data_IF_560065145616
#
_entry.id   IF_560065145616
#
_cell.length_a   1.000
_cell.length_b   1.000
_cell.length_c   1.000
_cell.angle_alpha   90.00
_cell.angle_beta   90.00
_cell.angle_gamma   90.00
#
_symmetry.space_group_name_H-M   'P 1'
#
loop_
_entity.id
_entity.type
_entity.pdbx_description
1 polymer ?
#
# COMPACT_ATOMS: atom_id res chain seq x y z
N UNK A 1 -27.03 24.08 -21.26
CA UNK A 1 -26.50 22.70 -21.41
C UNK A 1 -25.05 22.67 -21.58
N UNK A 2 -24.53 23.24 -22.77
CA UNK A 2 -23.29 23.03 -22.61
C UNK A 2 -21.93 22.63 -21.73
N UNK A 3 -22.49 23.76 -20.70
CA UNK A 3 -21.88 23.58 -19.71
C UNK A 3 -21.01 22.22 -18.79
N UNK A 4 -22.22 21.77 -18.94
CA UNK A 4 -21.91 20.02 -18.12
C UNK A 4 -20.98 19.20 -19.34
N UNK A 5 -20.84 19.16 -20.52
CA UNK A 5 -20.28 18.68 -21.03
C UNK A 5 -18.58 19.01 -21.51
N UNK A 6 -18.46 20.79 -21.44
CA UNK A 6 -17.18 21.08 -20.76
C UNK A 6 -16.33 20.33 -19.66
N UNK A 7 -17.50 20.49 -18.70
CA UNK A 7 -16.88 20.26 -17.36
C UNK A 7 -16.03 18.81 -17.57
N UNK A 8 -17.08 17.19 -18.05
CA UNK A 8 -17.05 16.47 -18.49
C UNK A 8 -15.91 15.88 -19.13
N UNK A 9 -15.06 16.88 -19.91
CA UNK A 9 -14.18 16.77 -20.82
C UNK A 9 -13.18 17.20 -20.11
N UNK A 10 -13.43 18.12 -19.33
CA UNK A 10 -11.63 18.25 -18.36
C UNK A 10 -11.79 17.08 -17.56
N UNK A 11 -12.96 16.25 -16.87
CA UNK A 11 -12.42 15.48 -15.90
C UNK A 11 -12.27 14.40 -16.40
N UNK A 12 -12.80 13.76 -17.92
CA UNK A 12 -12.32 12.49 -18.78
C UNK A 12 -10.41 12.61 -19.50
N UNK A 13 -10.07 14.10 -19.20
CA UNK A 13 -8.97 14.61 -19.32
C UNK A 13 -8.31 14.44 -18.36
N UNK A 14 -8.58 14.61 -17.40
CA UNK A 14 -7.74 14.43 -15.78
C UNK A 14 -7.85 12.96 -16.06
N UNK A 15 -8.25 12.21 -15.66
CA UNK A 15 -8.57 10.73 -15.39
C UNK A 15 -7.54 9.96 -16.50
N UNK A 16 -7.57 10.36 -17.61
CA UNK A 16 -6.92 10.33 -18.84
C UNK A 16 -5.07 10.48 -18.33
N UNK A 17 -5.20 11.31 -18.10
CA UNK A 17 -3.82 11.93 -17.39
C UNK A 17 -3.27 11.20 -16.32
N UNK A 18 -4.18 10.61 -15.88
CA UNK A 18 -3.61 10.11 -14.56
C UNK A 18 -3.65 8.91 -14.24
N UNK A 19 -4.01 8.22 -15.54
CA UNK A 19 -3.43 6.67 -15.52
C UNK A 19 -2.04 6.57 -16.72
N UNK A 20 -2.30 7.89 -17.76
CA UNK A 20 -0.94 7.90 -18.59
C UNK A 20 0.17 8.20 -17.55
N UNK A 21 0.40 8.60 -16.47
CA UNK A 21 1.37 8.91 -15.62
C UNK A 21 1.33 7.80 -14.49
N UNK A 22 0.48 6.97 -14.37
CA UNK A 22 0.80 5.46 -13.50
C UNK A 22 0.27 6.43 -12.18
N UNK A 23 -0.22 6.77 -11.35
CA UNK A 23 -0.32 7.45 -10.49
C UNK A 23 -0.91 6.98 -9.70
N UNK A 24 -0.27 6.10 -8.61
CA UNK A 24 -0.31 5.36 -7.66
C UNK A 24 0.35 3.75 -7.45
N UNK A 25 0.80 3.91 -8.80
CA UNK A 25 1.78 2.73 -9.24
C UNK A 25 2.93 2.72 -8.48
N UNK A 26 3.55 1.28 -8.35
CA UNK A 26 4.65 0.93 -7.40
C UNK A 26 4.56 -0.13 -7.45
N UNK A 27 5.99 -0.95 -6.59
CA UNK A 27 6.27 -1.87 -6.16
C UNK A 27 7.10 -2.08 -4.50
N UNK A 28 6.89 -2.97 -4.05
CA UNK A 28 7.31 -3.37 -2.83
C UNK A 28 9.08 -4.62 -2.73
N UNK A 29 9.53 -4.40 -2.70
CA UNK A 29 10.71 -5.56 -2.72
C UNK A 29 11.38 -5.53 -1.06
N UNK A 30 11.54 -6.98 -0.99
CA UNK A 30 11.98 -7.10 0.05
C UNK A 30 13.28 -8.66 0.10
N UNK A 31 14.50 -7.80 0.24
CA UNK A 31 15.07 -8.96 0.25
C UNK A 31 15.93 -8.92 1.38
N UNK A 32 15.93 -9.96 2.00
CA UNK A 32 16.57 -11.07 3.15
C UNK A 32 18.22 -11.36 2.47
N UNK A 33 18.37 -11.06 1.46
CA UNK A 33 20.25 -11.04 1.23
C UNK A 33 20.80 -10.11 1.73
N UNK A 34 20.39 -8.98 1.02
CA UNK A 34 20.86 -7.18 1.62
C UNK A 34 20.32 -6.95 3.55
N UNK A 35 19.40 -7.81 3.49
CA UNK A 35 18.41 -7.13 5.24
C UNK A 35 17.51 -5.98 4.77
N UNK A 36 17.23 -5.53 3.67
CA UNK A 36 16.66 -3.99 3.04
C UNK A 36 14.86 -4.42 2.71
N UNK A 37 14.13 -3.66 2.83
CA UNK A 37 13.01 -3.65 2.42
C UNK A 37 12.74 -2.02 1.80
N UNK A 38 12.54 -2.26 0.70
CA UNK A 38 12.41 -1.26 -0.54
C UNK A 38 10.54 -0.97 -0.92
N UNK A 39 9.87 0.16 -0.13
CA UNK A 39 8.74 0.46 -1.08
C UNK A 39 8.75 1.95 -1.79
N UNK A 40 8.26 1.45 -2.95
CA UNK A 40 8.02 2.62 -3.84
C UNK A 40 6.82 2.83 -4.10
N UNK A 41 6.46 4.16 -4.69
CA UNK A 41 5.19 4.66 -5.12
C UNK A 41 4.95 5.83 -6.32
N UNK A 42 4.58 5.58 -6.90
CA UNK A 42 4.33 6.74 -8.01
C UNK A 42 3.48 7.49 -7.61
N UNK A 43 3.66 9.14 -6.97
CA UNK A 43 2.63 9.88 -6.66
C UNK A 43 2.37 10.99 -8.16
N UNK A 44 1.45 11.85 -7.95
CA UNK A 44 1.27 12.67 -8.63
C UNK A 44 2.61 13.48 -9.52
N UNK A 45 2.27 13.87 -10.77
CA UNK A 45 2.71 14.65 -10.94
C UNK A 45 3.69 15.77 -10.87
N UNK A 46 4.96 16.33 -10.08
CA UNK A 46 5.29 17.21 -10.04
C UNK A 46 7.20 17.20 -9.00
N UNK A 47 7.62 17.90 -8.34
CA UNK A 47 9.35 17.76 -7.62
C UNK A 47 9.48 16.53 -6.82
N UNK A 48 8.19 15.94 -6.10
CA UNK A 48 8.00 14.87 -5.15
C UNK A 48 7.34 14.12 -5.45
N UNK A 49 7.78 13.28 -7.12
CA UNK A 49 6.63 12.62 -7.52
C UNK A 49 7.32 11.21 -6.98
N UNK A 50 8.21 10.99 -6.42
CA UNK A 50 8.88 9.59 -6.03
C UNK A 50 8.78 9.42 -4.68
N UNK A 51 7.81 8.44 -4.19
CA UNK A 51 8.12 8.25 -2.74
C UNK A 51 8.74 7.24 -2.74
N UNK A 52 9.94 6.93 -2.39
CA UNK A 52 10.83 6.18 -1.83
C UNK A 52 11.15 6.04 -0.52
N UNK A 53 10.60 4.82 0.20
CA UNK A 53 10.81 4.31 1.21
C UNK A 53 11.60 3.28 1.77
N UNK A 54 12.84 3.42 2.31
CA UNK A 54 14.11 2.40 2.45
C UNK A 54 13.67 1.93 4.45
N UNK A 55 13.74 0.76 4.29
CA UNK A 55 14.01 0.06 5.80
C UNK A 55 15.12 -1.08 5.63
N UNK A 56 15.27 -0.98 7.25
CA UNK A 56 16.13 -1.99 7.15
C UNK A 56 15.34 -3.28 7.98
N UNK A 57 15.14 -4.68 7.27
CA UNK A 57 14.50 -5.84 7.93
C UNK A 57 14.39 -5.94 9.54
N UNK A 58 15.55 -5.53 9.95
CA UNK A 58 16.00 -5.71 11.77
C UNK A 58 15.31 -4.15 12.24
N UNK A 59 14.79 -3.65 11.31
CA UNK A 59 13.34 -2.73 12.63
C UNK A 59 12.07 -2.82 12.17
N UNK A 60 11.74 -3.61 11.10
CA UNK A 60 10.42 -4.65 11.27
C UNK A 60 9.89 -5.43 12.85
N UNK A 61 9.15 -5.03 13.15
CA UNK A 61 8.53 -5.48 14.46
C UNK A 61 7.52 -6.47 14.41
N UNK A 62 6.60 -5.77 14.15
CA UNK A 62 5.24 -7.29 13.77
C UNK A 62 4.71 -6.78 11.99
N UNK A 63 3.89 -7.86 11.90
CA UNK A 63 2.75 -7.43 10.95
C UNK A 63 1.60 -7.56 11.35
N UNK A 64 0.95 -6.42 11.55
CA UNK A 64 -0.63 -6.35 11.97
C UNK A 64 -1.73 -6.07 11.17
N UNK A 65 -2.26 -6.70 11.33
CA UNK A 65 -3.74 -7.06 10.91
C UNK A 65 -4.89 -6.39 11.82
N UNK A 66 -5.21 -5.40 10.91
CA UNK A 66 -6.05 -4.21 11.42
C UNK A 66 -7.27 -4.68 10.76
N UNK A 67 -8.82 -5.08 11.21
CA UNK A 67 -9.87 -5.00 11.37
C UNK A 67 -11.05 -4.02 11.51
N UNK A 68 -11.32 -3.07 10.10
CA UNK A 68 -12.21 -2.16 10.64
C UNK A 68 -13.72 -2.84 10.12
N UNK A 69 -14.42 -2.83 11.49
CA UNK A 69 -15.46 -2.56 11.94
C UNK A 69 -16.28 -2.09 10.90
N UNK A 70 -17.38 -2.08 10.21
CA UNK A 70 -18.41 -0.71 9.63
C UNK A 70 -19.26 -1.85 8.28
N UNK A 71 -19.67 -1.07 7.81
CA UNK A 71 -20.61 -1.49 6.80
C UNK A 71 -20.18 -2.57 5.64
N UNK A 72 -18.78 -2.24 5.23
CA UNK A 72 -17.54 -3.08 4.76
C UNK A 72 -16.79 -3.46 5.38
N UNK A 73 -17.12 -4.35 6.33
CA UNK A 73 -15.81 -5.26 7.07
C UNK A 73 -14.13 -5.16 5.72
N UNK A 74 -13.62 -4.25 6.34
CA UNK A 74 -11.61 -4.30 5.47
C UNK A 74 -11.31 -4.73 6.14
N UNK A 75 -10.45 -5.63 6.01
CA UNK A 75 -8.61 -5.53 6.80
C UNK A 75 -7.63 -5.22 6.45
N UNK A 76 -7.02 -4.30 6.43
CA UNK A 76 -5.78 -3.58 5.97
C UNK A 76 -4.63 -4.60 6.81
N UNK A 77 -3.18 -5.22 6.20
CA UNK A 77 -2.03 -5.25 6.53
C UNK A 77 -1.08 -4.49 6.84
N UNK A 78 -0.90 -3.79 8.10
CA UNK A 78 -0.01 -3.32 7.91
C UNK A 78 1.77 -3.60 8.21
N UNK A 79 2.58 -2.60 8.20
CA UNK A 79 4.04 -3.76 8.93
C UNK A 79 4.28 -2.25 9.58
N UNK A 80 4.71 -2.81 11.26
CA UNK A 80 5.25 -1.95 11.84
C UNK A 80 6.61 -1.63 12.17
N UNK A 81 6.88 -0.40 11.92
CA UNK A 81 8.47 -0.20 11.74
C UNK A 81 8.50 0.30 13.39
N UNK A 82 9.68 -0.07 13.75
CA UNK A 82 10.51 0.72 14.89
C UNK A 82 10.77 2.27 14.29
N UNK A 83 10.28 2.97 15.45
CA UNK A 83 10.64 4.67 15.23
C UNK A 83 10.19 5.47 13.82
N UNK A 84 8.94 4.54 13.15
CA UNK A 84 8.64 5.49 11.82
C UNK A 84 7.15 5.15 11.86
N UNK A 85 6.47 3.96 12.73
CA UNK A 85 4.87 4.05 12.80
C UNK A 85 4.56 2.75 11.97
N UNK A 86 3.14 2.09 11.77
CA UNK A 86 2.87 1.31 10.57
C UNK A 86 2.59 1.73 9.51
N UNK A 87 3.16 0.88 8.45
CA UNK A 87 3.03 1.05 7.09
C UNK A 87 2.10 0.24 6.86
N UNK A 88 0.86 0.48 5.85
CA UNK A 88 0.10 -0.77 5.25
C UNK A 88 0.89 -0.83 3.82
N UNK A 89 0.58 -2.26 3.73
CA UNK A 89 1.44 -2.97 2.85
C UNK A 89 0.51 -3.86 1.35
N UNK A 90 -0.84 -3.19 2.10
CA UNK A 90 -2.22 -4.05 1.07
C UNK A 90 -2.83 -2.50 0.68
N UNK A 91 -2.78 -2.36 -0.67
CA UNK A 91 -3.66 -1.09 -1.45
C UNK A 91 -4.59 -2.00 -0.87
N UNK A 92 -5.35 -0.27 -0.55
CA UNK A 92 -6.89 0.02 -0.11
C UNK A 92 -8.13 -0.59 -0.92
N UNK A 93 -7.54 -0.88 -2.36
CA UNK A 93 -8.81 -1.17 -2.96
C UNK A 93 -9.06 -2.67 -3.38
N UNK A 94 -7.75 -3.22 -2.66
CA UNK A 94 -8.25 -5.11 -2.93
C UNK A 94 -8.90 -5.55 -1.95
N UNK A 95 -10.47 -6.25 -2.63
CA UNK A 95 -11.42 -6.98 -1.90
C UNK A 95 -10.53 -8.23 -1.94
N UNK A 96 -9.45 -8.03 -0.72
CA UNK A 96 -9.25 -9.87 -0.59
C UNK A 96 -10.52 -10.64 0.66
N UNK A 97 -10.12 -11.74 0.31
CA UNK A 97 -10.86 -12.42 1.17
C UNK A 97 -10.70 -12.61 2.55
N UNK A 98 -11.37 -12.82 3.65
CA UNK A 98 -10.62 -13.43 4.72
C UNK A 98 -9.56 -13.83 5.21
N UNK A 99 -9.53 -15.18 4.22
CA UNK A 99 -8.56 -16.20 4.61
C UNK A 99 -7.23 -15.60 3.20
N UNK A 100 -7.43 -14.96 2.43
CA UNK A 100 -6.44 -14.71 2.05
C UNK A 100 -5.34 -13.60 2.57
N UNK A 101 -6.27 -12.66 3.23
CA UNK A 101 -5.24 -12.06 3.97
C UNK A 101 -4.71 -12.47 5.05
N UNK A 102 -5.07 -13.17 6.01
CA UNK A 102 -4.52 -14.09 6.87
C UNK A 102 -3.57 -14.95 6.26
N UNK A 103 -3.82 -15.72 4.70
CA UNK A 103 -2.42 -16.51 4.40
C UNK A 103 -1.33 -15.60 3.50
N UNK A 104 -1.56 -14.11 3.57
CA UNK A 104 -0.87 -13.26 3.10
C UNK A 104 0.28 -12.72 3.73
N UNK A 105 -0.47 -12.60 5.66
CA UNK A 105 0.10 -12.08 6.32
C UNK A 105 1.02 -13.25 7.05
N UNK A 106 0.96 -14.57 7.03
CA UNK A 106 1.74 -15.97 7.24
C UNK A 106 2.79 -15.88 6.38
N UNK A 107 2.23 -15.59 4.70
CA UNK A 107 3.68 -15.49 4.44
C UNK A 107 4.71 -14.80 4.16
N UNK A 108 4.07 -13.30 4.06
CA UNK A 108 5.10 -11.78 4.70
C UNK A 108 5.80 -12.39 6.47
N UNK A 109 5.20 -12.91 7.54
CA UNK A 109 5.85 -12.92 8.48
C UNK A 109 6.69 -14.42 9.00
N UNK A 110 6.40 -15.46 8.32
CA UNK A 110 7.39 -16.22 8.14
C UNK A 110 8.59 -15.89 7.41
N UNK A 111 8.15 -15.27 6.13
CA UNK A 111 9.34 -14.59 5.31
C UNK A 111 10.36 -13.72 6.02
N UNK A 112 9.81 -12.85 6.73
CA UNK A 112 10.58 -11.95 7.90
C UNK A 112 10.85 -12.28 8.95
N UNK A 113 10.51 -13.50 9.42
CA UNK A 113 10.35 -13.94 10.56
C UNK A 113 10.14 -12.82 12.34
N UNK A 114 8.99 -12.56 11.61
CA UNK A 114 8.20 -11.56 12.71
C UNK A 114 6.99 -11.85 13.31
N UNK A 115 6.32 -11.66 14.19
CA UNK A 115 4.83 -11.82 14.79
C UNK A 115 4.29 -11.66 14.19
N UNK A 116 3.06 -11.94 14.48
CA UNK A 116 2.03 -11.69 13.92
C UNK A 116 0.59 -10.83 14.46
N UNK A 117 0.44 -9.65 14.77
CA UNK A 117 -0.83 -9.16 15.55
C UNK A 117 -2.06 -8.91 15.12
N UNK A 118 -3.35 -9.07 15.97
CA UNK A 118 -4.46 -8.74 15.45
C UNK A 118 -4.94 -8.02 16.38
N UNK A 119 -5.80 -6.49 15.63
CA UNK A 119 -6.19 -5.83 16.40
C UNK A 119 -7.68 -5.88 15.46
#
# INVERSE_FOLDING_TARGET
MSFYGIAGLFISCYLWCTILWNVGSGYDLFDRKEGIVRIFRWGFPGKSRRIFLRFLIKDIQSITIEVKEGVSARRVLYMEIRGQGAIPLIRTDENFTTREIEQKAAELAYFLRVPIEVF
#
